data_IF_624648146689
#
_entry.id   IF_624648146689
#
_cell.length_a   1.000
_cell.length_b   1.000
_cell.length_c   1.000
_cell.angle_alpha   90.00
_cell.angle_beta   90.00
_cell.angle_gamma   90.00
#
_symmetry.space_group_name_H-M   'P 1'
#
loop_
_entity.id
_entity.type
_entity.pdbx_description
1 polymer ?
#
# COMPACT_ATOMS: atom_id res chain seq x y z
N UNK A 1 15.33 32.70 22.89
CA UNK A 1 14.38 32.24 21.81
C UNK A 1 13.00 31.41 22.60
N UNK A 2 12.36 31.55 23.13
CA UNK A 2 11.68 30.50 23.73
C UNK A 2 10.64 29.57 22.54
N UNK A 3 10.67 28.77 22.39
CA UNK A 3 10.18 27.91 21.47
C UNK A 3 8.67 26.67 22.39
N UNK A 4 7.63 27.26 22.56
CA UNK A 4 6.69 27.12 23.59
C UNK A 4 5.85 26.06 23.00
N UNK A 5 6.40 25.15 21.82
CA UNK A 5 5.39 24.23 21.51
C UNK A 5 4.46 25.05 20.40
N UNK A 6 4.79 26.00 19.73
CA UNK A 6 4.17 26.96 19.01
C UNK A 6 3.44 26.25 17.34
N UNK A 7 2.05 26.05 17.25
CA UNK A 7 1.63 25.28 16.31
C UNK A 7 1.66 25.72 15.05
N UNK A 8 2.36 26.71 14.93
CA UNK A 8 2.51 27.57 13.45
C UNK A 8 3.14 27.00 13.08
N UNK A 9 2.94 27.02 10.99
CA UNK A 9 3.77 26.29 10.09
C UNK A 9 5.13 27.20 10.16
N UNK A 10 6.19 26.36 10.00
CA UNK A 10 7.44 26.16 10.00
C UNK A 10 8.24 27.24 11.20
N UNK A 11 7.85 26.59 12.38
CA UNK A 11 8.02 26.66 14.14
C UNK A 11 9.34 25.78 14.08
N UNK A 12 10.29 26.52 14.84
CA UNK A 12 11.86 25.64 13.99
C UNK A 12 11.96 24.27 15.41
N UNK A 13 12.23 23.61 15.20
CA UNK A 13 12.45 22.42 15.81
C UNK A 13 13.59 22.28 16.49
N UNK A 14 14.14 22.34 17.30
CA UNK A 14 15.40 22.40 18.02
C UNK A 14 15.91 21.25 18.88
N UNK A 15 16.92 20.83 19.30
CA UNK A 15 17.39 20.40 19.91
C UNK A 15 17.67 20.71 21.52
N UNK A 16 17.26 20.18 22.13
CA UNK A 16 17.38 21.67 23.90
C UNK A 16 17.50 20.37 24.89
N UNK A 17 18.18 20.84 26.56
CA UNK A 17 17.99 20.74 27.35
C UNK A 17 16.94 20.45 28.15
N UNK A 18 17.32 18.96 28.39
CA UNK A 18 16.09 18.90 29.74
C UNK A 18 16.69 18.92 31.06
N UNK A 19 16.06 19.76 31.61
CA UNK A 19 16.26 19.78 33.67
C UNK A 19 15.57 18.66 34.54
N UNK A 20 15.32 17.83 33.74
CA UNK A 20 14.30 16.91 34.24
C UNK A 20 14.35 15.72 34.16
N UNK A 21 15.31 15.55 32.95
CA UNK A 21 15.96 14.09 32.44
C UNK A 21 14.27 13.97 31.57
N UNK A 22 13.84 12.64 30.70
CA UNK A 22 13.30 12.38 29.38
C UNK A 22 11.87 12.29 30.96
N UNK A 23 10.88 13.15 30.49
CA UNK A 23 9.45 12.96 31.43
C UNK A 23 8.79 13.45 30.48
N UNK A 24 7.19 13.03 30.50
CA UNK A 24 6.09 13.55 30.13
C UNK A 24 5.72 14.80 30.79
N UNK A 25 6.13 15.37 31.47
CA UNK A 25 5.66 16.97 31.72
C UNK A 25 6.01 18.17 30.96
N UNK A 26 7.32 17.86 29.61
CA UNK A 26 7.49 18.23 28.79
C UNK A 26 7.23 18.03 27.56
N UNK A 27 5.63 18.26 27.04
CA UNK A 27 4.99 18.00 25.69
C UNK A 27 5.78 18.23 24.61
N UNK A 28 6.42 19.81 24.86
CA UNK A 28 7.07 20.14 23.34
C UNK A 28 8.65 19.13 23.40
N UNK A 29 9.16 18.12 23.88
CA UNK A 29 9.83 16.86 23.22
C UNK A 29 9.01 15.52 23.17
N UNK A 30 8.10 15.65 23.64
CA UNK A 30 7.25 14.41 23.58
C UNK A 30 6.77 14.33 21.66
N UNK A 31 7.13 13.24 21.22
CA UNK A 31 6.84 12.57 19.85
C UNK A 31 5.80 11.58 19.36
N UNK A 32 4.75 11.53 18.82
CA UNK A 32 3.73 10.61 18.12
C UNK A 32 4.21 10.07 17.24
N UNK A 33 5.35 8.70 17.08
CA UNK A 33 5.52 7.79 15.99
C UNK A 33 4.37 7.09 15.27
N UNK A 34 4.08 7.67 14.53
CA UNK A 34 2.90 7.07 13.66
C UNK A 34 3.55 6.18 12.25
N UNK A 35 3.71 4.88 12.50
CA UNK A 35 4.28 4.27 11.59
C UNK A 35 2.97 4.13 10.15
N UNK A 36 3.97 4.39 9.33
CA UNK A 36 3.11 3.86 7.83
C UNK A 36 3.72 3.25 7.11
N UNK A 37 4.51 2.36 7.73
CA UNK A 37 5.07 1.04 6.94
C UNK A 37 5.03 -0.24 7.04
N UNK A 38 4.89 -1.08 6.95
CA UNK A 38 4.78 -2.94 6.99
C UNK A 38 5.82 -3.21 6.87
N UNK A 39 7.04 -3.90 7.33
CA UNK A 39 7.54 -5.29 7.35
C UNK A 39 7.11 -6.70 6.35
N UNK A 40 7.64 -7.50 6.06
CA UNK A 40 7.78 -8.57 4.86
C UNK A 40 6.45 -9.18 5.74
N UNK A 41 6.52 -9.72 6.93
CA UNK A 41 6.29 -10.80 7.94
C UNK A 41 4.96 -10.21 8.16
N UNK A 42 4.91 -8.82 8.85
CA UNK A 42 3.62 -8.35 8.71
C UNK A 42 2.47 -8.53 7.58
N UNK A 43 2.78 -8.23 6.54
CA UNK A 43 2.48 -8.35 5.04
C UNK A 43 1.89 -9.56 5.18
N UNK A 44 3.07 -11.30 5.00
CA UNK A 44 2.42 -12.24 4.95
C UNK A 44 1.58 -12.63 6.17
N UNK A 45 1.57 -12.05 7.44
CA UNK A 45 0.50 -12.09 8.47
C UNK A 45 -1.04 -11.30 8.19
N UNK A 46 -0.76 -10.37 7.46
CA UNK A 46 -2.05 -9.42 7.21
C UNK A 46 -2.89 -10.24 5.86
N UNK A 47 -2.28 -10.86 4.43
CA UNK A 47 -2.69 -11.41 3.84
C UNK A 47 -3.07 -12.60 4.40
N UNK A 48 -2.36 -13.59 5.05
CA UNK A 48 -2.50 -14.92 5.60
C UNK A 48 -4.44 -14.70 6.37
N UNK A 49 -4.56 -13.64 6.76
CA UNK A 49 -6.21 -13.63 7.56
C UNK A 49 -6.59 -13.35 6.60
N UNK A 50 -6.87 -13.15 5.19
CA UNK A 50 -7.75 -13.08 3.96
C UNK A 50 -8.56 -14.05 4.40
N UNK A 51 -9.99 -13.81 4.07
CA UNK A 51 -11.07 -14.76 4.00
C UNK A 51 -11.10 -15.19 2.23
N UNK A 52 -10.69 -14.43 1.42
CA UNK A 52 -10.79 -15.04 0.23
C UNK A 52 -9.16 -15.48 -0.04
N UNK A 53 -8.50 -16.38 0.38
CA UNK A 53 -7.88 -17.33 -0.16
C UNK A 53 -8.23 -18.61 -0.28
N UNK A 54 -7.70 -19.23 -1.31
CA UNK A 54 -8.01 -20.49 -1.96
C UNK A 54 -7.16 -21.39 -1.18
N UNK A 55 -7.43 -22.59 -1.18
CA UNK A 55 -6.63 -23.74 -0.26
C UNK A 55 -5.22 -23.84 -0.68
N UNK A 56 -5.00 -23.85 -1.85
CA UNK A 56 -3.78 -23.90 -3.08
C UNK A 56 -3.20 -22.67 -3.26
N UNK A 57 -3.28 -21.26 -2.12
CA UNK A 57 -2.85 -20.20 -2.19
C UNK A 57 -1.35 -20.32 -2.39
N UNK A 58 -0.62 -19.14 -2.93
CA UNK A 58 0.87 -19.22 -2.57
C UNK A 58 1.07 -17.73 -3.20
N UNK A 59 2.14 -17.09 -2.32
CA UNK A 59 2.70 -15.82 -1.69
C UNK A 59 4.34 -15.82 -2.85
N UNK A 60 4.45 -14.85 -3.58
CA UNK A 60 5.81 -14.34 -3.88
C UNK A 60 5.82 -12.91 -3.87
N UNK A 61 7.24 -12.96 -3.13
CA UNK A 61 7.41 -11.66 -2.36
C UNK A 61 9.00 -11.73 -2.56
N UNK A 62 9.37 -10.52 -2.94
CA UNK A 62 10.90 -9.60 -3.22
C UNK A 62 11.26 -9.93 -1.96
N UNK A 63 12.69 -9.68 -1.83
CA UNK A 63 13.43 -9.49 -0.65
C UNK A 63 13.08 -8.25 0.05
N UNK A 64 12.50 -7.33 -0.09
CA UNK A 64 12.29 -6.28 0.20
C UNK A 64 11.79 -6.40 1.59
N UNK A 65 12.55 -5.63 2.72
CA UNK A 65 12.57 -5.59 4.29
C UNK A 65 11.19 -4.99 4.78
N UNK A 66 11.23 -3.65 4.24
CA UNK A 66 10.19 -2.89 4.36
C UNK A 66 9.28 -2.01 3.83
N UNK A 67 7.87 -1.93 3.59
CA UNK A 67 7.21 -1.58 2.79
C UNK A 67 6.35 -0.43 3.27
N UNK A 68 6.40 1.15 2.12
CA UNK A 68 5.23 2.20 2.21
C UNK A 68 4.20 1.70 2.03
N UNK A 69 3.09 1.65 2.80
CA UNK A 69 1.62 2.50 2.81
C UNK A 69 1.22 3.74 2.24
N UNK A 70 0.75 3.21 1.14
CA UNK A 70 -0.06 4.94 0.94
C UNK A 70 -1.43 4.73 0.98
N UNK A 71 -1.47 5.98 0.90
CA UNK A 71 -3.24 6.29 0.96
C UNK A 71 -3.76 6.32 0.01
N UNK A 72 -4.97 5.71 0.38
CA UNK A 72 -5.78 5.63 -1.13
C UNK A 72 -6.17 6.73 -2.07
N UNK A 73 -5.98 7.97 -1.51
CA UNK A 73 -6.14 9.25 -2.85
C UNK A 73 -4.24 9.27 -3.16
N UNK A 74 -3.11 8.60 -3.08
CA UNK A 74 -1.79 8.75 -3.67
C UNK A 74 -2.22 7.38 -5.20
N UNK A 75 -2.95 6.19 -4.87
CA UNK A 75 -3.27 5.25 -5.40
C UNK A 75 -4.22 6.06 -7.00
N UNK A 76 -5.47 6.58 -5.95
CA UNK A 76 -5.84 7.34 -7.46
C UNK A 76 -5.55 8.14 -8.34
N UNK A 77 -4.41 9.12 -7.88
CA UNK A 77 -3.47 9.95 -8.45
C UNK A 77 -2.54 9.32 -9.62
N UNK A 78 -2.08 8.22 -8.76
CA UNK A 78 -1.19 7.52 -9.66
C UNK A 78 -1.68 6.92 -10.80
N UNK A 79 -2.83 6.31 -10.49
CA UNK A 79 -3.73 5.14 -11.82
C UNK A 79 -3.87 6.69 -12.70
N UNK A 80 -4.45 7.95 -12.17
CA UNK A 80 -5.04 8.98 -13.17
C UNK A 80 -3.92 9.27 -13.90
N UNK A 81 -2.39 9.37 -13.39
CA UNK A 81 -1.18 9.70 -14.38
C UNK A 81 -0.83 8.53 -15.17
N UNK A 82 -0.91 7.45 -15.06
CA UNK A 82 -0.02 5.87 -15.63
C UNK A 82 -1.29 5.91 -17.13
N UNK A 83 -1.93 6.61 -17.40
CA UNK A 83 -2.61 6.78 -18.42
C UNK A 83 -3.74 5.53 -18.81
N UNK A 84 -4.18 4.38 -17.79
CA UNK A 84 -5.56 3.37 -17.65
C UNK A 84 -6.71 4.07 -17.41
N UNK A 85 -6.75 5.26 -17.26
CA UNK A 85 -8.45 6.27 -16.92
C UNK A 85 -8.81 5.50 -18.79
N UNK A 86 -8.04 5.26 -19.52
CA UNK A 86 -8.40 5.85 -21.41
C UNK A 86 -8.03 4.47 -21.76
N UNK A 87 -7.56 3.45 -21.39
CA UNK A 87 -7.23 2.70 -21.56
C UNK A 87 -8.66 1.39 -21.86
N UNK A 88 -9.08 0.52 -22.73
CA UNK A 88 -10.28 -0.05 -22.70
C UNK A 88 -9.66 -1.15 -22.85
N UNK A 89 -10.36 -2.89 -21.76
CA UNK A 89 -10.10 -4.11 -22.05
C UNK A 89 -10.70 -5.03 -23.21
N UNK A 90 -8.81 -5.13 -23.88
CA UNK A 90 -9.13 -6.30 -24.84
C UNK A 90 -8.51 -7.41 -24.83
N UNK A 91 -9.77 -8.64 -24.63
CA UNK A 91 -9.41 -9.96 -24.71
C UNK A 91 -7.86 -10.66 -25.43
N UNK A 92 -6.82 -11.02 -24.05
CA UNK A 92 -5.62 -11.31 -24.86
C UNK A 92 -4.39 -10.25 -25.12
N UNK A 93 -4.60 -9.02 -24.88
CA UNK A 93 -3.84 -8.44 -25.54
C UNK A 93 -3.85 -6.82 -24.88
N UNK A 94 -4.62 -6.62 -24.02
CA UNK A 94 -5.15 -5.62 -22.71
C UNK A 94 -6.48 -6.39 -22.17
N UNK A 95 -5.87 -6.92 -20.90
CA UNK A 95 -7.00 -7.43 -20.06
C UNK A 95 -6.77 -7.48 -18.86
N UNK A 96 -6.93 -7.97 -17.89
CA UNK A 96 -7.04 -7.56 -16.37
C UNK A 96 -5.91 -7.78 -15.87
N UNK A 97 -5.07 -8.66 -15.76
CA UNK A 97 -3.63 -8.82 -15.51
C UNK A 97 -2.87 -7.72 -16.33
N UNK A 98 -2.59 -6.86 -17.20
CA UNK A 98 -2.05 -5.96 -18.33
C UNK A 98 -2.60 -4.55 -17.29
N UNK A 99 -4.00 -4.65 -16.93
CA UNK A 99 -4.14 -3.49 -15.88
C UNK A 99 -3.42 -3.54 -14.76
N UNK A 100 -3.49 -4.57 -14.29
CA UNK A 100 -2.89 -4.97 -12.59
C UNK A 100 -0.97 -4.95 -12.82
N UNK A 101 -0.43 -5.04 -14.14
CA UNK A 101 0.73 -4.89 -14.50
C UNK A 101 1.60 -3.49 -14.52
N UNK A 102 0.32 -2.88 -15.44
CA UNK A 102 0.44 -1.47 -15.54
C UNK A 102 0.64 -0.66 -14.00
N UNK A 103 -0.38 -0.98 -13.55
CA UNK A 103 -0.67 -0.33 -11.70
C UNK A 103 0.39 -0.43 -11.12
N UNK A 104 1.33 -1.76 -11.05
CA UNK A 104 2.02 -1.99 -9.94
C UNK A 104 3.63 -1.32 -10.55
N UNK A 105 3.91 -1.11 -12.12
CA UNK A 105 4.21 -0.39 -12.55
C UNK A 105 4.75 1.25 -12.54
N UNK A 106 3.07 1.70 -12.45
CA UNK A 106 3.20 2.55 -11.92
C UNK A 106 3.71 3.68 -10.11
N UNK A 107 3.48 2.55 -9.77
CA UNK A 107 3.21 2.71 -7.81
C UNK A 107 4.86 2.67 -7.88
N UNK A 108 5.52 1.88 -8.66
CA UNK A 108 6.69 1.83 -8.43
C UNK A 108 7.53 2.98 -8.74
N UNK A 109 7.28 3.21 -10.46
CA UNK A 109 7.90 4.46 -10.77
C UNK A 109 7.71 5.60 -10.10
N UNK A 110 6.48 5.49 -9.34
CA UNK A 110 6.26 6.92 -8.37
C UNK A 110 7.13 7.34 -7.10
N UNK A 111 7.07 5.71 -6.57
CA UNK A 111 7.82 6.21 -5.63
C UNK A 111 9.87 6.47 -5.97
N UNK A 112 10.33 5.59 -7.02
CA UNK A 112 11.61 6.33 -7.63
C UNK A 112 11.54 7.67 -7.78
N UNK A 113 10.28 8.51 -8.33
CA UNK A 113 10.67 9.88 -8.77
C UNK A 113 10.23 10.72 -7.54
N UNK A 114 9.77 10.04 -6.92
CA UNK A 114 9.24 10.82 -5.30
C UNK A 114 9.76 10.56 -3.78
N UNK A 115 10.79 9.55 -3.73
CA UNK A 115 10.94 9.22 -2.42
C UNK A 115 12.65 9.05 -2.80
N UNK A 116 13.67 10.62 -2.56
CA UNK A 116 15.27 10.77 -2.31
C UNK A 116 15.75 9.38 -1.62
N UNK A 117 15.46 9.15 -0.97
CA UNK A 117 15.54 7.73 0.18
C UNK A 117 15.66 6.53 -0.53
N UNK A 118 16.28 5.61 0.12
CA UNK A 118 16.57 4.33 0.26
C UNK A 118 16.27 3.49 0.94
N UNK A 119 16.06 1.92 0.69
CA UNK A 119 15.70 0.93 1.92
C UNK A 119 14.55 0.47 2.57
N UNK A 120 13.07 0.84 1.50
CA UNK A 120 11.86 0.20 1.55
C UNK A 120 11.61 0.40 0.03
N UNK A 121 10.54 -0.45 -0.04
CA UNK A 121 9.63 -0.54 -1.65
C UNK A 121 8.14 0.42 -1.12
N UNK A 122 7.44 0.91 -1.89
CA UNK A 122 5.99 1.15 -1.92
C UNK A 122 5.72 0.07 -2.32
N UNK A 123 4.32 -0.27 -1.34
CA UNK A 123 3.65 -1.30 -1.32
C UNK A 123 2.49 -1.41 -2.64
N UNK A 124 2.79 -2.32 -3.17
CA UNK A 124 1.36 -2.69 -4.63
C UNK A 124 1.36 -4.10 -4.88
N UNK A 125 0.65 -4.75 -4.41
CA UNK A 125 0.83 -6.19 -4.63
C UNK A 125 0.20 -6.34 -5.90
N UNK A 126 -0.54 -7.41 -6.04
CA UNK A 126 -1.62 -8.05 -7.25
C UNK A 126 -1.94 -9.34 -7.02
N UNK A 127 -3.16 -9.71 -7.04
CA UNK A 127 -3.44 -10.63 -7.04
C UNK A 127 -4.13 -11.87 -8.10
N UNK A 128 -4.07 -13.24 -8.39
CA UNK A 128 -5.05 -13.91 -9.41
C UNK A 128 -6.06 -14.63 -8.74
N UNK A 129 -6.71 -14.53 -8.89
CA UNK A 129 -8.42 -15.09 -8.18
C UNK A 129 -8.85 -15.66 -8.92
N UNK A 130 -9.76 -16.80 -8.59
CA UNK A 130 -10.69 -17.49 -9.83
C UNK A 130 -11.90 -17.47 -8.87
N UNK A 131 -13.20 -17.16 -9.93
CA UNK A 131 -14.09 -16.50 -9.61
C UNK A 131 -15.30 -17.62 -9.04
N UNK A 132 -15.99 -17.53 -7.48
CA UNK A 132 -16.23 -18.65 -6.33
C UNK A 132 -17.81 -19.02 -7.76
N UNK A 133 -18.25 -17.75 -8.41
CA UNK A 133 -19.82 -18.43 -9.46
C UNK A 133 -19.29 -19.51 -10.49
N UNK A 134 -17.60 -19.48 -11.01
CA UNK A 134 -17.20 -20.27 -12.08
C UNK A 134 -15.80 -20.33 -12.09
N UNK A 135 -14.99 -21.19 -11.46
CA UNK A 135 -14.29 -21.61 -11.14
C UNK A 135 -13.29 -21.24 -12.62
N UNK A 136 -13.98 -21.60 -13.42
CA UNK A 136 -12.77 -20.87 -15.01
C UNK A 136 -12.47 -19.95 -15.19
N UNK A 137 -13.18 -19.30 -14.77
CA UNK A 137 -12.67 -17.55 -15.03
C UNK A 137 -12.03 -17.15 -14.18
N UNK A 138 -10.68 -16.49 -14.16
CA UNK A 138 -9.62 -15.74 -13.44
C UNK A 138 -10.19 -14.03 -13.57
N UNK A 139 -9.16 -13.75 -12.88
CA UNK A 139 -9.34 -12.00 -12.67
C UNK A 139 -7.94 -11.52 -11.78
N UNK A 140 -7.67 -10.50 -12.23
CA UNK A 140 -6.42 -9.75 -11.58
C UNK A 140 -6.97 -8.82 -11.12
N UNK A 141 -6.33 -8.39 -9.51
CA UNK A 141 -6.73 -7.50 -9.06
C UNK A 141 -5.27 -6.68 -8.61
N UNK A 142 -5.49 -5.23 -8.59
CA UNK A 142 -3.68 -5.07 -6.84
C UNK A 142 -4.65 -4.90 -6.04
N UNK A 143 -3.48 -4.90 -4.72
CA UNK A 143 -4.09 -4.58 -3.50
C UNK A 143 -3.21 -3.68 -2.93
N UNK A 144 -3.69 -3.27 -1.78
CA UNK A 144 -2.66 -2.50 -0.81
C UNK A 144 -3.03 -3.28 0.60
N UNK A 145 -3.13 -2.26 1.81
CA UNK A 145 -3.21 -2.56 3.03
C UNK A 145 -4.03 -1.36 3.78
N UNK A 146 -4.75 -1.57 4.80
CA UNK A 146 -5.40 -0.49 4.73
C UNK A 146 -4.84 0.18 6.13
N UNK A 147 -5.76 1.79 6.43
CA UNK A 147 -4.42 2.55 6.87
C UNK A 147 -4.37 2.31 8.76
N UNK A 148 -5.21 1.40 8.71
CA UNK A 148 -4.27 0.81 10.35
C UNK A 148 -3.61 -0.48 10.11
N UNK A 149 -3.38 -0.76 9.77
CA UNK A 149 -2.41 -2.07 8.55
C UNK A 149 -3.27 -3.37 9.54
N UNK A 150 -4.42 -3.42 9.15
CA UNK A 150 -5.10 -4.54 9.73
C UNK A 150 -6.02 -5.75 8.46
N UNK A 151 -5.71 -5.48 7.55
CA UNK A 151 -6.42 -6.14 6.14
C UNK A 151 -5.85 -5.68 4.87
N UNK A 152 -5.75 -6.57 3.88
CA UNK A 152 -6.10 -6.12 3.06
C UNK A 152 -7.00 -5.34 1.85
N UNK A 153 -7.18 -4.45 1.30
CA UNK A 153 -7.69 -3.43 0.76
C UNK A 153 -7.47 -4.04 -1.00
N UNK A 154 -8.49 -4.83 -1.86
CA UNK A 154 -8.63 -4.57 -2.85
C UNK A 154 -8.37 -3.26 -3.94
N UNK A 155 -8.03 -3.44 -5.37
CA UNK A 155 -7.86 -2.18 -6.07
C UNK A 155 -8.17 -2.99 -7.31
N UNK A 156 -9.31 -2.41 -7.89
CA UNK A 156 -9.75 -2.81 -9.38
C UNK A 156 -8.96 -1.91 -10.70
N UNK A 157 -7.84 -1.79 -10.93
CA UNK A 157 -6.89 -1.15 -11.80
C UNK A 157 -7.94 -0.82 -13.22
N UNK A 158 -9.52 -1.50 -13.93
CA UNK A 158 -9.63 -1.22 -15.01
C UNK A 158 -10.82 -0.04 -14.87
N UNK A 159 -11.11 0.22 -13.13
CA UNK A 159 -12.04 1.21 -12.95
C UNK A 159 -12.21 1.69 -11.78
N UNK A 160 -10.58 2.09 -10.97
CA UNK A 160 -10.30 2.70 -10.07
C UNK A 160 -11.41 2.28 -8.79
N UNK A 161 -11.34 1.58 -8.66
CA UNK A 161 -12.64 1.18 -7.22
C UNK A 161 -11.47 0.19 -6.07
N UNK A 162 -11.54 0.71 -5.19
CA UNK A 162 -11.49 -0.13 -4.18
C UNK A 162 -12.74 -1.07 -3.64
N UNK A 163 -12.05 -1.71 -3.08
CA UNK A 163 -13.00 -3.54 -2.70
C UNK A 163 -12.47 -3.69 -1.53
N UNK A 164 -13.39 -4.17 -0.54
CA UNK A 164 -12.98 -5.05 0.62
C UNK A 164 -13.70 -6.66 0.39
N UNK A 165 -14.73 -7.06 -0.89
CA UNK A 165 -14.75 -8.48 -1.75
C UNK A 165 -14.65 -8.28 -3.00
N UNK A 166 -14.07 -9.24 -3.27
CA UNK A 166 -13.84 -9.46 -5.36
C UNK A 166 -14.86 -10.67 -5.75
N UNK A 167 -14.98 -11.40 -4.75
CA UNK A 167 -15.83 -12.48 -5.28
C UNK A 167 -14.77 -13.25 -5.92
N UNK A 168 -14.04 -14.26 -5.41
CA UNK A 168 -12.76 -14.60 -6.04
C UNK A 168 -11.77 -15.07 -4.78
N UNK A 169 -11.24 -16.57 -5.14
CA UNK A 169 -10.95 -17.42 -4.27
C UNK A 169 -9.07 -16.60 -4.82
N UNK A 170 -8.28 -15.63 -4.06
CA UNK A 170 -7.16 -15.82 -4.42
C UNK A 170 -6.49 -17.26 -4.21
N UNK A 171 -5.20 -17.58 -5.47
CA UNK A 171 -4.73 -18.55 -5.25
C UNK A 171 -3.33 -17.96 -5.40
N UNK A 172 -2.80 -17.06 -6.10
CA UNK A 172 -1.92 -16.37 -6.27
C UNK A 172 -1.92 -14.84 -5.78
N UNK A 173 -0.68 -14.52 -4.54
CA UNK A 173 -0.20 -13.32 -4.78
C UNK A 173 1.16 -12.91 -5.30
N UNK A 174 1.44 -11.64 -5.40
CA UNK A 174 2.71 -11.03 -6.17
C UNK A 174 3.26 -9.67 -5.88
N UNK A 175 3.74 -9.76 -4.47
CA UNK A 175 4.14 -8.56 -3.91
C UNK A 175 5.50 -7.72 -4.66
#
# INVERSE_FOLDING_TARGET
MHINGDPSNGTPINGWKSSTGFNDTQPHQCWFFQRKSVSRTEIETIIGKNTYLANDYKLYQPVDEEHLILPKYLWEEIWTSSGLSTKKSRRGIFDADDFALVMKGAIAQWGTEKCGADGFAIFCGFMLGRSQANPKEGYTYNFTISDDHSSVVFFNPQNKKFLDNISYDVYLAYI
#
